data_IF_805192127899
#
_entry.id   IF_805192127899
#
_cell.length_a   1.000
_cell.length_b   1.000
_cell.length_c   1.000
_cell.angle_alpha   90.00
_cell.angle_beta   90.00
_cell.angle_gamma   90.00
#
_symmetry.space_group_name_H-M   'P 1'
#
loop_
_entity.id
_entity.type
_entity.pdbx_description
1 polymer ?
#
# COMPACT_ATOMS: atom_id res chain seq x y z
N UNK A 1 -16.84 -2.35 52.49
CA UNK A 1 -15.97 -2.10 50.71
C UNK A 1 -16.32 -3.62 50.21
N UNK A 2 -17.43 -3.92 49.67
CA UNK A 2 -17.91 -5.21 49.27
C UNK A 2 -17.38 -5.25 47.79
N UNK A 3 -16.29 -5.79 47.59
CA UNK A 3 -16.10 -6.35 45.73
C UNK A 3 -16.77 -7.49 45.51
N UNK A 4 -18.14 -6.88 44.48
CA UNK A 4 -18.73 -7.61 43.72
C UNK A 4 -18.02 -8.24 42.40
N UNK A 5 -17.95 -9.52 43.01
CA UNK A 5 -17.37 -10.39 42.09
C UNK A 5 -17.77 -10.50 40.75
N UNK A 6 -17.62 -9.81 39.46
CA UNK A 6 -18.69 -9.76 38.64
C UNK A 6 -18.30 -11.31 38.01
N UNK A 7 -19.18 -11.84 37.40
CA UNK A 7 -19.28 -13.29 36.68
C UNK A 7 -18.49 -13.12 35.34
N UNK A 8 -17.79 -14.29 35.04
CA UNK A 8 -16.73 -14.25 33.77
C UNK A 8 -17.32 -14.18 32.25
N UNK A 9 -18.67 -13.85 32.43
CA UNK A 9 -19.69 -13.54 31.41
C UNK A 9 -19.79 -12.34 31.18
N UNK A 10 -20.13 -11.59 32.48
CA UNK A 10 -20.19 -10.27 32.60
C UNK A 10 -19.02 -9.32 32.39
N UNK A 11 -17.47 -10.02 32.44
CA UNK A 11 -16.20 -9.24 32.23
C UNK A 11 -16.42 -9.57 30.74
N UNK A 12 -16.85 -10.61 30.06
CA UNK A 12 -16.98 -10.41 28.48
C UNK A 12 -17.55 -9.33 27.42
N UNK A 13 -18.80 -9.27 28.29
CA UNK A 13 -19.46 -7.55 27.76
C UNK A 13 -18.87 -6.60 28.24
N UNK A 14 -17.79 -6.17 29.00
CA UNK A 14 -17.07 -5.00 28.97
C UNK A 14 -16.25 -5.39 28.21
N UNK A 15 -15.29 -6.14 27.58
CA UNK A 15 -14.52 -6.57 26.86
C UNK A 15 -14.61 -5.41 25.12
N UNK A 16 -13.76 -4.49 25.20
CA UNK A 16 -14.32 -3.26 23.50
C UNK A 16 -12.70 -4.59 23.24
N UNK A 17 -13.15 -3.99 21.36
CA UNK A 17 -11.68 -4.68 20.61
C UNK A 17 -11.11 -3.47 21.06
N UNK A 18 -11.21 -2.70 21.51
CA UNK A 18 -9.59 -1.53 21.55
C UNK A 18 -8.75 -2.78 23.39
N UNK A 19 -9.78 -3.24 24.11
CA UNK A 19 -9.05 -4.08 25.01
C UNK A 19 -8.41 -5.31 24.31
N UNK A 20 -8.97 -6.01 23.23
CA UNK A 20 -8.83 -7.01 22.81
C UNK A 20 -7.92 -7.04 21.91
N UNK A 21 -7.29 -5.98 21.70
CA UNK A 21 -5.96 -5.84 20.41
C UNK A 21 -4.52 -5.66 21.64
N UNK A 22 -5.22 -4.87 22.38
CA UNK A 22 -3.79 -4.63 23.75
C UNK A 22 -3.64 -5.80 24.36
N UNK A 23 -4.24 -6.62 24.83
CA UNK A 23 -4.35 -8.07 25.38
C UNK A 23 -3.27 -8.69 24.17
N UNK A 24 -3.82 -8.66 22.65
CA UNK A 24 -3.00 -9.55 21.93
C UNK A 24 -1.76 -8.83 21.60
N UNK A 25 -1.82 -7.58 21.84
CA UNK A 25 -0.02 -6.96 21.79
C UNK A 25 0.81 -7.18 22.88
N UNK A 26 0.12 -7.00 23.87
CA UNK A 26 0.71 -7.49 25.76
C UNK A 26 1.33 -9.49 25.43
N UNK A 27 0.48 -9.88 24.93
CA UNK A 27 0.69 -11.52 25.01
C UNK A 27 1.60 -11.56 23.89
N UNK A 28 1.50 -10.80 22.80
CA UNK A 28 2.60 -10.98 21.64
C UNK A 28 4.12 -10.95 22.36
N UNK A 29 4.18 -9.78 23.55
CA UNK A 29 5.55 -9.22 24.04
C UNK A 29 5.79 -10.15 25.19
N UNK A 30 4.79 -10.97 25.74
CA UNK A 30 5.32 -11.97 26.67
C UNK A 30 5.23 -12.94 26.40
N UNK A 31 4.60 -13.69 25.12
CA UNK A 31 5.34 -14.57 25.03
C UNK A 31 6.57 -15.01 24.22
N UNK A 32 7.51 -16.01 25.06
CA UNK A 32 8.79 -16.96 25.05
C UNK A 32 8.91 -17.11 23.57
N UNK A 33 9.68 -16.91 22.51
CA UNK A 33 9.94 -17.44 21.49
C UNK A 33 10.10 -18.93 21.21
N UNK A 34 10.49 -19.46 22.19
CA UNK A 34 10.54 -21.16 22.79
C UNK A 34 9.12 -21.66 22.29
N UNK A 35 7.95 -21.03 22.87
CA UNK A 35 6.64 -20.86 22.99
C UNK A 35 6.12 -21.24 21.34
N UNK A 36 6.38 -19.90 20.57
CA UNK A 36 6.05 -19.81 19.32
C UNK A 36 6.81 -21.09 18.79
N UNK A 37 7.51 -21.72 18.61
CA UNK A 37 8.62 -22.81 18.12
C UNK A 37 7.93 -24.07 17.87
N UNK A 38 7.73 -23.82 19.45
CA UNK A 38 6.80 -25.45 19.76
C UNK A 38 5.27 -25.97 19.20
N UNK A 39 4.43 -24.52 19.11
CA UNK A 39 3.40 -24.47 18.49
C UNK A 39 3.93 -24.82 16.80
N UNK A 40 4.55 -23.99 16.15
CA UNK A 40 5.02 -24.48 14.53
C UNK A 40 5.57 -25.76 14.29
N UNK A 41 5.60 -26.16 15.10
CA UNK A 41 6.13 -27.48 15.72
C UNK A 41 5.36 -28.34 15.81
N UNK A 42 4.41 -28.13 16.47
CA UNK A 42 2.83 -29.20 16.45
C UNK A 42 2.27 -28.61 15.72
N UNK A 43 2.20 -27.50 14.85
CA UNK A 43 1.40 -27.60 13.57
C UNK A 43 2.25 -27.90 12.43
N UNK A 44 2.73 -29.01 12.31
CA UNK A 44 3.75 -29.50 11.34
C UNK A 44 4.73 -28.32 10.48
N UNK A 45 4.98 -27.63 11.36
CA UNK A 45 6.21 -26.67 10.49
C UNK A 45 7.33 -27.39 11.13
N UNK A 46 8.18 -28.35 10.39
CA UNK A 46 9.48 -28.65 10.28
C UNK A 46 10.34 -27.15 10.49
N UNK A 47 11.35 -26.87 12.25
CA UNK A 47 12.32 -26.12 11.66
C UNK A 47 13.33 -26.57 10.97
N UNK A 48 14.09 -25.50 9.57
CA UNK A 48 15.09 -26.03 8.82
C UNK A 48 16.37 -26.26 9.87
N UNK A 49 16.41 -25.91 10.98
CA UNK A 49 17.89 -25.64 11.68
C UNK A 49 17.66 -26.48 12.63
N UNK A 50 18.01 -28.14 12.75
CA UNK A 50 18.12 -28.54 13.73
C UNK A 50 18.72 -30.46 13.53
N UNK A 51 19.97 -30.07 13.31
CA UNK A 51 20.67 -31.84 12.61
C UNK A 51 20.07 -32.40 13.95
N UNK A 52 19.66 -33.83 13.31
CA UNK A 52 18.68 -34.90 13.74
C UNK A 52 17.26 -34.52 13.84
N UNK A 53 16.60 -34.98 13.30
CA UNK A 53 15.96 -36.01 13.01
C UNK A 53 15.66 -37.11 11.36
N UNK A 54 16.08 -38.44 11.34
CA UNK A 54 16.23 -38.85 10.62
C UNK A 54 14.87 -39.42 9.46
N UNK A 55 15.23 -38.65 7.75
CA UNK A 55 14.50 -39.26 6.99
C UNK A 55 15.68 -40.61 6.44
N UNK A 56 15.09 -41.58 6.79
CA UNK A 56 15.12 -42.77 6.42
C UNK A 56 14.50 -42.93 4.84
N UNK A 57 15.32 -42.46 3.81
CA UNK A 57 15.15 -42.83 2.71
C UNK A 57 16.75 -43.53 1.82
N UNK A 58 16.74 -44.45 1.57
CA UNK A 58 17.83 -44.83 1.23
C UNK A 58 18.39 -44.57 -0.18
N UNK A 59 19.99 -43.95 -0.50
CA UNK A 59 20.82 -44.11 -1.35
C UNK A 59 21.61 -43.26 -1.13
N UNK A 60 23.32 -44.03 -0.66
CA UNK A 60 24.26 -44.35 -1.16
C UNK A 60 24.75 -43.66 -1.93
N UNK A 61 25.83 -42.42 -1.48
CA UNK A 61 27.10 -42.38 -2.85
C UNK A 61 27.67 -41.29 -1.61
N UNK A 62 29.41 -41.72 -1.63
CA UNK A 62 30.23 -40.62 -1.00
C UNK A 62 30.19 -39.68 -1.76
N UNK A 63 31.08 -38.10 -0.97
CA UNK A 63 31.68 -36.85 -1.96
C UNK A 63 31.65 -36.01 -0.66
N UNK A 64 32.64 -36.15 0.17
CA UNK A 64 33.01 -34.81 0.34
C UNK A 64 33.02 -33.40 -0.35
N UNK A 65 32.61 -32.45 0.65
CA UNK A 65 32.93 -30.92 0.63
C UNK A 65 33.26 -30.30 1.80
N UNK A 66 34.27 -30.32 2.24
CA UNK A 66 35.03 -29.09 3.03
C UNK A 66 35.06 -27.90 2.40
N UNK A 67 33.87 -26.93 2.63
CA UNK A 67 34.07 -25.43 2.03
C UNK A 67 32.92 -24.63 2.84
N UNK A 68 32.27 -24.40 4.20
CA UNK A 68 31.25 -23.49 4.50
C UNK A 68 31.65 -21.93 4.62
N UNK A 69 31.81 -21.17 3.78
CA UNK A 69 31.91 -20.02 3.79
C UNK A 69 30.68 -19.28 4.83
N UNK A 70 31.15 -18.71 5.71
CA UNK A 70 30.20 -17.87 6.64
C UNK A 70 29.20 -16.67 5.70
N UNK A 71 28.52 -17.65 5.19
CA UNK A 71 27.71 -16.50 4.48
C UNK A 71 26.07 -16.43 5.33
N UNK A 72 26.05 -16.08 6.38
CA UNK A 72 24.62 -15.69 7.12
C UNK A 72 23.43 -14.87 6.82
N UNK A 73 23.60 -15.13 5.12
CA UNK A 73 21.76 -15.14 4.68
C UNK A 73 21.14 -15.96 5.11
N UNK A 74 20.44 -15.84 5.57
CA UNK A 74 19.23 -16.88 5.92
C UNK A 74 18.67 -17.17 4.98
N UNK A 75 19.04 -18.39 5.00
CA UNK A 75 18.90 -19.29 3.87
C UNK A 75 17.20 -19.49 3.46
N UNK A 76 16.34 -18.49 2.82
CA UNK A 76 15.35 -18.98 2.56
C UNK A 76 14.77 -20.02 1.98
N UNK A 77 13.80 -21.05 2.32
CA UNK A 77 13.58 -22.59 1.71
C UNK A 77 13.61 -22.54 0.09
N UNK A 78 13.99 -22.61 -0.77
CA UNK A 78 13.64 -22.48 -2.09
C UNK A 78 11.81 -22.66 -2.42
N UNK A 79 11.31 -23.59 -2.07
CA UNK A 79 9.86 -23.64 -1.61
C UNK A 79 9.04 -22.33 -1.41
N UNK A 80 10.06 -21.30 -0.34
CA UNK A 80 9.15 -20.10 0.24
C UNK A 80 9.49 -18.82 -1.39
N UNK A 81 10.40 -19.30 -1.74
CA UNK A 81 10.67 -18.27 -3.25
C UNK A 81 9.61 -18.65 -4.09
N UNK A 82 10.08 -20.03 -4.27
CA UNK A 82 9.33 -20.41 -5.72
C UNK A 82 7.98 -20.06 -5.39
N UNK A 83 6.87 -20.12 -4.20
CA UNK A 83 5.63 -20.10 -3.78
C UNK A 83 5.29 -18.36 -3.75
N UNK A 84 6.58 -17.71 -3.35
CA UNK A 84 5.65 -16.01 -2.98
C UNK A 84 6.02 -15.35 -4.75
N UNK A 85 6.83 -15.96 -5.49
CA UNK A 85 6.76 -15.66 -7.37
C UNK A 85 5.31 -16.55 -7.76
N UNK A 86 4.39 -17.53 -7.44
CA UNK A 86 3.55 -18.14 -7.80
C UNK A 86 2.31 -17.30 -7.16
N UNK A 87 2.66 -16.96 -5.98
CA UNK A 87 1.29 -16.42 -5.54
C UNK A 87 0.74 -14.50 -5.29
N UNK A 88 2.39 -14.01 -5.42
CA UNK A 88 2.14 -12.74 -5.03
C UNK A 88 2.79 -11.95 -6.89
N UNK A 89 3.52 -12.73 -7.56
CA UNK A 89 4.48 -12.21 -8.95
C UNK A 89 5.76 -11.90 -8.77
N UNK A 90 6.20 -11.61 -7.39
CA UNK A 90 7.63 -10.93 -6.70
C UNK A 90 8.53 -12.36 -5.98
N UNK A 91 9.38 -11.42 -5.79
CA UNK A 91 10.49 -12.35 -4.86
C UNK A 91 9.94 -12.09 -3.24
N UNK A 92 10.62 -13.12 -2.98
CA UNK A 92 10.04 -13.19 -1.30
C UNK A 92 10.53 -11.80 -0.86
N UNK A 93 11.22 -11.28 -1.06
CA UNK A 93 12.62 -10.15 -0.30
C UNK A 93 11.41 -8.78 -0.38
N UNK A 94 10.69 -8.81 -1.45
CA UNK A 94 9.82 -7.83 -1.71
C UNK A 94 8.90 -7.98 -0.90
N UNK A 95 8.26 -8.54 -0.40
CA UNK A 95 7.03 -8.70 0.05
C UNK A 95 6.45 -7.81 0.91
N UNK A 96 7.73 -7.29 1.81
CA UNK A 96 7.31 -6.56 2.70
C UNK A 96 7.16 -4.76 2.00
N UNK A 97 7.58 -4.87 1.09
CA UNK A 97 7.63 -3.37 0.24
C UNK A 97 5.86 -3.31 -0.48
N UNK A 98 5.68 -4.51 -1.12
CA UNK A 98 4.28 -4.78 -1.88
C UNK A 98 3.35 -3.64 -1.35
N UNK A 99 3.17 -3.54 0.18
CA UNK A 99 2.11 -2.40 0.03
C UNK A 99 2.42 -1.44 0.52
N UNK A 100 3.82 -0.95 0.73
CA UNK A 100 4.53 0.61 1.22
C UNK A 100 3.50 1.71 0.32
N UNK A 101 3.08 1.43 -0.82
CA UNK A 101 2.37 2.47 -1.35
C UNK A 101 1.25 2.94 -1.13
N UNK A 102 0.55 2.29 -0.60
CA UNK A 102 -1.10 1.91 -0.41
C UNK A 102 -1.55 3.46 0.01
N UNK A 103 -2.10 4.02 -0.58
CA UNK A 103 -2.86 5.28 -0.06
C UNK A 103 -3.41 5.01 1.48
N UNK A 104 -2.96 5.23 2.54
CA UNK A 104 -3.58 5.25 3.89
C UNK A 104 -3.82 6.64 4.37
N UNK A 105 -4.97 6.88 5.50
CA UNK A 105 -4.93 7.85 6.06
C UNK A 105 -4.04 7.89 7.14
N UNK A 106 -3.50 9.22 7.09
CA UNK A 106 -2.22 9.70 8.35
C UNK A 106 -3.00 9.17 9.82
N UNK A 107 -2.11 8.31 10.12
CA UNK A 107 -2.35 7.98 11.56
C UNK A 107 -1.43 8.32 13.21
N UNK A 108 -0.94 9.18 11.90
CA UNK A 108 0.26 9.53 13.32
C UNK A 108 -0.54 10.55 14.01
N UNK A 109 -1.35 11.35 13.80
CA UNK A 109 -1.82 12.76 14.29
C UNK A 109 -3.10 12.09 15.44
N UNK A 110 -3.40 11.10 14.71
CA UNK A 110 -4.43 10.23 15.42
C UNK A 110 -4.60 10.03 17.04
N UNK A 111 -5.46 10.79 17.65
CA UNK A 111 -5.01 9.97 19.05
C UNK A 111 -5.89 8.83 19.23
N UNK A 112 -5.68 7.78 19.47
CA UNK A 112 -6.52 6.31 19.58
C UNK A 112 -6.74 6.14 20.98
N UNK A 113 -6.79 6.65 21.87
CA UNK A 113 -6.87 6.69 23.34
C UNK A 113 -8.49 7.30 23.49
N UNK A 114 -8.35 7.78 22.21
CA UNK A 114 -10.17 8.80 22.14
C UNK A 114 -11.01 7.64 22.02
N UNK A 115 -12.73 7.97 22.34
CA UNK A 115 -13.52 7.25 22.04
C UNK A 115 -13.84 7.30 20.54
N UNK A 116 -13.98 5.57 19.81
CA UNK A 116 -13.35 5.80 18.41
C UNK A 116 -14.71 6.39 18.11
N UNK A 117 -16.08 6.92 18.46
CA UNK A 117 -17.05 8.06 18.00
C UNK A 117 -16.40 9.63 17.28
N UNK A 118 -15.34 9.85 18.26
CA UNK A 118 -14.76 10.79 18.12
C UNK A 118 -13.61 10.69 16.95
N UNK A 119 -13.31 9.93 16.90
CA UNK A 119 -12.02 9.30 15.76
C UNK A 119 -12.97 10.04 14.17
N UNK A 120 -14.02 8.62 14.10
CA UNK A 120 -14.77 8.96 12.98
C UNK A 120 -15.72 9.88 13.18
N UNK A 121 -16.08 10.76 13.63
CA UNK A 121 -16.25 12.12 13.88
C UNK A 121 -15.24 12.82 12.76
N UNK A 122 -14.02 13.05 13.68
CA UNK A 122 -13.54 13.92 13.06
C UNK A 122 -12.87 13.04 11.17
N UNK A 123 -12.49 12.19 11.20
CA UNK A 123 -12.69 11.72 9.72
C UNK A 123 -13.95 12.16 8.23
N UNK A 124 -14.43 12.09 9.02
CA UNK A 124 -16.27 12.39 8.46
C UNK A 124 -15.68 14.47 8.25
N UNK A 125 -15.25 14.69 9.24
CA UNK A 125 -15.75 15.90 9.12
C UNK A 125 -14.45 16.62 8.58
N UNK A 126 -13.11 16.27 8.28
CA UNK A 126 -12.04 16.51 7.68
C UNK A 126 -12.68 16.28 6.01
N UNK A 127 -13.23 14.72 5.45
CA UNK A 127 -13.83 14.57 4.44
C UNK A 127 -14.99 15.70 3.96
N UNK A 128 -15.62 15.84 4.67
CA UNK A 128 -16.95 16.97 3.87
C UNK A 128 -16.43 18.41 4.08
N UNK A 129 -15.55 18.87 4.57
CA UNK A 129 -14.74 20.25 4.54
C UNK A 129 -14.28 20.60 3.14
N UNK A 130 -14.11 19.46 2.37
CA UNK A 130 -14.06 19.77 0.87
C UNK A 130 -14.88 19.61 -0.26
N UNK A 131 -16.53 19.40 0.66
CA UNK A 131 -17.45 19.62 -0.36
C UNK A 131 -18.17 20.51 -0.22
N UNK A 132 -17.13 22.00 -1.26
CA UNK A 132 -18.06 23.12 -1.45
C UNK A 132 -19.63 22.48 -1.91
N UNK A 133 -20.47 23.07 -0.92
CA UNK A 133 -21.77 22.71 -1.30
C UNK A 133 -22.11 24.07 -2.37
N UNK A 134 -22.55 23.72 -3.53
CA UNK A 134 -22.87 24.82 -4.35
C UNK A 134 -24.19 23.61 -4.15
N UNK A 135 -25.43 24.47 -3.69
CA UNK A 135 -26.66 23.84 -3.47
C UNK A 135 -27.63 24.57 -4.53
N UNK A 136 -27.13 24.13 -5.97
CA UNK A 136 -28.34 24.23 -6.83
C UNK A 136 -28.83 22.94 -7.51
N UNK A 137 -30.35 22.59 -7.00
CA UNK A 137 -30.91 21.93 -7.22
C UNK A 137 -31.16 21.63 -8.70
N UNK A 138 -30.69 20.97 -9.61
CA UNK A 138 -31.24 20.45 -10.71
C UNK A 138 -30.57 19.92 -11.57
N UNK A 139 -30.73 18.47 -11.50
CA UNK A 139 -30.64 17.31 -12.44
C UNK A 139 -29.36 16.66 -12.34
N UNK A 140 -28.87 15.38 -12.17
CA UNK A 140 -27.95 14.71 -12.79
C UNK A 140 -27.45 14.30 -13.96
N UNK A 141 -26.39 15.90 -14.63
CA UNK A 141 -25.61 14.99 -15.30
C UNK A 141 -24.06 15.72 -15.53
N UNK A 142 -23.51 14.52 -15.27
CA UNK A 142 -22.00 14.50 -15.26
C UNK A 142 -21.39 15.54 -16.05
N UNK A 143 -21.41 16.58 -16.22
CA UNK A 143 -21.45 17.75 -17.00
C UNK A 143 -19.49 17.15 -17.18
N UNK A 144 -18.87 16.48 -17.93
CA UNK A 144 -17.72 16.55 -18.63
C UNK A 144 -17.31 17.80 -19.66
N UNK A 145 -16.98 18.58 -18.29
CA UNK A 145 -16.47 19.92 -18.93
C UNK A 145 -15.61 19.80 -19.55
N UNK A 146 -15.40 19.57 -21.11
CA UNK A 146 -14.35 19.29 -21.87
C UNK A 146 -13.28 20.66 -22.01
N UNK A 147 -12.56 20.35 -21.24
CA UNK A 147 -11.07 21.17 -21.31
C UNK A 147 -11.15 21.88 -22.02
N UNK A 148 -10.87 23.34 -22.69
CA UNK A 148 -10.43 23.52 -24.24
C UNK A 148 -9.06 23.20 -24.52
N UNK A 149 -8.22 23.22 -25.46
CA UNK A 149 -6.94 23.01 -26.11
C UNK A 149 -6.48 24.52 -25.33
N UNK A 150 -7.52 25.73 -25.62
CA UNK A 150 -6.57 27.01 -25.05
C UNK A 150 -6.73 27.22 -23.23
N UNK A 151 -7.70 26.47 -22.73
CA UNK A 151 -7.42 26.10 -21.56
C UNK A 151 -6.32 25.18 -20.71
N UNK A 152 -5.94 24.14 -21.69
CA UNK A 152 -4.72 23.27 -20.97
C UNK A 152 -3.71 24.00 -21.59
N UNK A 153 -3.57 24.83 -22.40
CA UNK A 153 -2.22 25.79 -22.90
C UNK A 153 -2.04 26.80 -21.82
N UNK A 154 -2.81 27.58 -21.60
CA UNK A 154 -3.06 28.19 -20.28
C UNK A 154 -2.75 27.77 -18.67
N UNK A 155 -3.04 26.69 -18.39
CA UNK A 155 -2.96 26.02 -17.38
C UNK A 155 -1.33 25.53 -17.09
N UNK A 156 -1.15 24.76 -18.60
CA UNK A 156 0.39 24.37 -19.03
C UNK A 156 1.36 25.53 -18.32
N UNK A 157 0.78 26.94 -19.20
CA UNK A 157 2.24 27.61 -18.98
C UNK A 157 2.06 28.18 -17.15
N UNK A 158 0.68 27.90 -16.68
CA UNK A 158 0.78 28.81 -15.23
C UNK A 158 1.83 27.38 -14.80
N UNK A 159 2.02 26.13 -15.08
CA UNK A 159 2.84 24.94 -14.44
C UNK A 159 4.21 24.73 -14.29
N UNK A 160 4.32 25.57 -15.83
CA UNK A 160 6.12 26.01 -16.11
C UNK A 160 6.53 27.46 -15.54
N UNK A 161 5.68 28.12 -15.28
CA UNK A 161 5.91 28.97 -14.34
C UNK A 161 6.65 28.93 -12.80
N UNK A 162 5.53 28.03 -12.19
CA UNK A 162 5.96 27.69 -11.24
C UNK A 162 7.06 27.10 -11.21
N UNK A 163 7.02 25.97 -12.09
CA UNK A 163 7.99 25.25 -11.97
C UNK A 163 10.05 25.61 -12.16
N UNK A 164 9.83 26.92 -13.00
CA UNK A 164 10.82 27.70 -13.29
C UNK A 164 11.29 28.59 -12.36
N UNK A 165 9.98 29.11 -11.29
CA UNK A 165 9.99 30.00 -9.87
C UNK A 165 10.93 29.06 -8.97
N UNK A 166 10.42 27.72 -8.82
CA UNK A 166 10.76 27.21 -7.49
C UNK A 166 12.03 26.24 -7.75
N UNK A 167 12.86 26.16 -9.29
CA UNK A 167 13.74 25.86 -9.55
C UNK A 167 14.01 24.22 -9.95
N UNK A 168 12.56 23.65 -10.20
CA UNK A 168 12.39 22.52 -10.25
C UNK A 168 12.44 21.48 -11.68
N UNK A 169 13.34 21.61 -12.09
CA UNK A 169 14.39 20.89 -13.45
C UNK A 169 13.52 19.93 -14.09
N UNK A 170 13.51 18.80 -13.25
CA UNK A 170 12.96 17.90 -13.80
C UNK A 170 11.54 17.48 -14.22
N UNK A 171 10.41 18.78 -13.37
CA UNK A 171 9.02 18.65 -13.35
C UNK A 171 9.28 19.60 -15.02
N UNK A 172 10.19 21.09 -15.04
CA UNK A 172 9.94 21.48 -16.22
C UNK A 172 10.35 20.69 -17.72
N UNK A 173 11.27 19.93 -17.51
CA UNK A 173 11.47 18.91 -18.88
C UNK A 173 10.11 17.91 -19.02
N UNK A 174 9.99 17.32 -18.42
CA UNK A 174 8.36 16.79 -18.47
C UNK A 174 7.36 17.70 -18.60
N UNK A 175 7.04 19.30 -18.37
CA UNK A 175 6.32 19.85 -18.97
C UNK A 175 6.46 20.19 -20.18
N UNK A 176 7.68 20.49 -20.91
CA UNK A 176 8.06 20.81 -21.73
C UNK A 176 8.09 19.88 -22.88
N UNK A 177 8.07 18.42 -22.37
CA UNK A 177 7.79 17.39 -23.47
C UNK A 177 6.02 17.29 -23.63
N UNK A 178 5.16 17.38 -22.81
CA UNK A 178 4.06 17.55 -22.99
C UNK A 178 3.35 18.71 -23.70
N UNK A 179 4.02 19.79 -23.57
CA UNK A 179 3.55 21.11 -24.62
C UNK A 179 3.98 20.37 -26.20
N UNK A 180 5.44 19.83 -26.25
CA UNK A 180 5.80 19.54 -27.22
C UNK A 180 4.59 18.41 -28.12
N UNK A 181 4.30 17.39 -27.66
CA UNK A 181 3.11 16.39 -27.69
C UNK A 181 1.80 17.01 -28.04
N UNK A 182 1.83 17.84 -27.14
CA UNK A 182 0.32 18.96 -28.00
C UNK A 182 0.53 19.83 -28.56
N UNK A 183 1.12 20.44 -29.15
CA UNK A 183 1.83 21.31 -30.80
C UNK A 183 1.71 20.10 -31.40
N UNK A 184 2.32 19.20 -31.39
CA UNK A 184 2.43 18.21 -32.82
C UNK A 184 0.38 17.93 -33.10
N UNK A 185 0.29 17.20 -31.87
CA UNK A 185 -1.22 16.93 -32.28
C UNK A 185 -2.23 18.16 -33.03
N UNK A 186 -1.73 19.35 -32.39
CA UNK A 186 -2.88 20.34 -33.10
C UNK A 186 -2.57 20.71 -34.42
N UNK A 187 -1.16 20.43 -34.80
CA UNK A 187 -0.72 20.65 -36.09
C UNK A 187 -0.66 19.64 -36.43
N UNK A 188 -0.83 17.84 -36.62
CA UNK A 188 -1.49 17.15 -37.27
C UNK A 188 -3.46 17.24 -37.38
N UNK A 189 -3.83 17.66 -36.68
CA UNK A 189 -5.65 18.23 -36.65
C UNK A 189 -5.39 19.13 -37.57
N UNK A 190 -5.26 19.72 -38.23
CA UNK A 190 -5.38 20.76 -39.13
C UNK A 190 -5.58 20.13 -41.01
N UNK A 191 -6.17 19.00 -40.59
CA UNK A 191 -6.61 18.25 -42.27
C UNK A 191 -7.13 19.55 -43.42
N UNK A 192 -6.98 19.51 -44.49
CA UNK A 192 -6.63 19.74 -45.67
C UNK A 192 -8.11 20.40 -46.30
N UNK A 193 -8.14 21.19 -46.45
CA UNK A 193 -9.48 21.92 -47.16
C UNK A 193 -10.21 21.31 -48.43
N UNK A 194 -11.19 20.49 -48.34
CA UNK A 194 -11.56 19.72 -49.64
C UNK A 194 -11.92 20.50 -50.77
N UNK A 195 -11.49 19.75 -51.93
CA UNK A 195 -10.82 21.12 -53.27
C UNK A 195 -12.08 21.77 -53.30
N UNK A 196 -13.24 21.13 -52.97
CA UNK A 196 -14.91 21.30 -53.06
C UNK A 196 -15.20 22.82 -52.95
N UNK A 197 -14.64 23.06 -51.89
CA UNK A 197 -14.60 24.55 -50.94
C UNK A 197 -13.88 25.17 -51.74
N UNK A 198 -12.46 25.16 -52.84
CA UNK A 198 -12.50 25.99 -53.59
C UNK A 198 -13.44 26.58 -54.64
N UNK A 199 -14.03 25.63 -55.28
CA UNK A 199 -14.58 26.18 -56.59
C UNK A 199 -16.56 26.58 -56.10
N UNK A 200 -16.33 27.99 -55.24
CA UNK A 200 -17.62 28.66 -55.17
C UNK A 200 -17.86 29.35 -56.99
#
# INVERSE_FOLDING_TARGET
>A
MEKTSKSGSEILHDISILNAVYWVSAAWKEVETSTIEKCFRKSGFKLACTDDEQITDATDDDGDSDDNDDDDDDDVPLQVIKLSRELFGCDFKDLPSLDANVYTFNTETTNWDQGAKLILDAIHEETDSNMDDDDDDENNQTNNKTISAGDFSDFLDKMKDYATTYGKSDILEHLMKIDEIFTEDSIKAQKQSDIRSFFK
#
